data_IF_111540719757
#
_entry.id   IF_111540719757
#
_cell.length_a   1.000
_cell.length_b   1.000
_cell.length_c   1.000
_cell.angle_alpha   90.00
_cell.angle_beta   90.00
_cell.angle_gamma   90.00
#
_symmetry.space_group_name_H-M   'P 1'
#
loop_
_entity.id
_entity.type
_entity.pdbx_description
1 polymer ?
#
# COMPACT_ATOMS: atom_id res chain seq x y z
N UNK A 1 -7.68 -23.65 -57.18
CA UNK A 1 -6.85 -23.00 -56.28
C UNK A 1 -7.48 -22.34 -55.53
N UNK A 2 -8.40 -21.36 -55.91
CA UNK A 2 -9.20 -20.28 -54.74
C UNK A 2 -10.07 -20.84 -53.90
N UNK A 3 -10.56 -22.38 -53.99
CA UNK A 3 -11.33 -22.88 -52.57
C UNK A 3 -10.78 -23.10 -51.99
N UNK A 4 -9.19 -24.32 -51.82
CA UNK A 4 -7.96 -24.69 -51.33
C UNK A 4 -7.54 -23.23 -50.15
N UNK A 5 -7.26 -22.48 -50.75
CA UNK A 5 -6.96 -20.84 -49.90
C UNK A 5 -7.94 -20.52 -48.87
N UNK A 6 -9.46 -20.28 -49.01
CA UNK A 6 -9.98 -20.09 -48.83
C UNK A 6 -10.34 -21.34 -47.36
N UNK A 7 -10.40 -22.37 -47.61
CA UNK A 7 -10.35 -23.89 -46.39
C UNK A 7 -9.00 -23.37 -45.73
N UNK A 8 -8.06 -22.94 -46.21
CA UNK A 8 -7.16 -23.02 -45.04
C UNK A 8 -6.31 -21.95 -44.09
N UNK A 9 -7.42 -20.93 -44.75
CA UNK A 9 -7.72 -19.45 -43.97
C UNK A 9 -8.18 -19.79 -42.89
N UNK A 10 -9.24 -20.26 -43.07
CA UNK A 10 -10.38 -20.64 -41.93
C UNK A 10 -10.35 -21.84 -40.59
N UNK A 11 -9.22 -22.19 -41.05
CA UNK A 11 -8.84 -23.71 -40.16
C UNK A 11 -7.61 -23.11 -38.83
N UNK A 12 -7.11 -22.10 -39.75
CA UNK A 12 -5.99 -20.96 -38.86
C UNK A 12 -6.21 -21.00 -37.72
N UNK A 13 -7.95 -19.98 -37.93
CA UNK A 13 -8.61 -19.35 -36.67
C UNK A 13 -8.81 -19.93 -35.58
N UNK A 14 -9.03 -21.75 -35.22
CA UNK A 14 -9.26 -22.62 -34.76
C UNK A 14 -8.32 -22.55 -33.93
N UNK A 15 -6.75 -22.66 -33.72
CA UNK A 15 -5.87 -23.30 -33.01
C UNK A 15 -5.57 -22.10 -32.12
N UNK A 16 -6.19 -20.94 -32.00
CA UNK A 16 -5.48 -19.73 -31.27
C UNK A 16 -6.53 -19.95 -29.55
N UNK A 17 -6.54 -21.08 -29.63
CA UNK A 17 -7.24 -21.31 -28.27
C UNK A 17 -6.55 -20.74 -26.94
N UNK A 18 -6.65 -19.76 -26.23
CA UNK A 18 -6.17 -19.43 -24.97
C UNK A 18 -5.59 -20.86 -24.29
N UNK A 19 -4.21 -20.42 -24.77
CA UNK A 19 -3.68 -21.35 -23.04
C UNK A 19 -3.86 -20.75 -21.99
N UNK A 20 -4.84 -21.78 -21.43
CA UNK A 20 -4.92 -20.84 -19.73
C UNK A 20 -4.10 -21.50 -18.90
N UNK A 21 -3.15 -20.74 -19.05
CA UNK A 21 -1.94 -21.29 -17.61
C UNK A 21 -2.57 -21.35 -16.28
N UNK A 22 -2.99 -22.68 -16.12
CA UNK A 22 -3.21 -23.14 -14.80
C UNK A 22 -1.93 -23.48 -14.27
N UNK A 23 -1.71 -22.30 -13.65
CA UNK A 23 -0.44 -21.28 -12.32
C UNK A 23 -1.88 -21.97 -10.94
N UNK A 24 -1.53 -22.85 -10.53
CA UNK A 24 -1.91 -23.27 -9.29
C UNK A 24 -2.01 -21.66 -8.41
N UNK A 25 -3.52 -21.38 -8.78
CA UNK A 25 -4.20 -20.17 -8.07
C UNK A 25 -4.29 -20.99 -6.46
N UNK A 26 -3.40 -20.53 -6.14
CA UNK A 26 -3.37 -19.94 -4.41
C UNK A 26 -3.66 -18.97 -4.03
N UNK A 27 -4.92 -19.24 -3.70
CA UNK A 27 -5.63 -17.96 -3.44
C UNK A 27 -5.11 -16.79 -3.02
N UNK A 28 -4.58 -15.71 -3.73
CA UNK A 28 -3.44 -14.80 -2.95
C UNK A 28 -3.55 -14.35 -1.78
N UNK A 29 -2.95 -15.00 -0.74
CA UNK A 29 -3.02 -14.50 0.78
C UNK A 29 -2.33 -13.42 0.15
N UNK A 30 -3.46 -12.28 0.64
CA UNK A 30 -3.01 -10.86 1.08
C UNK A 30 -2.34 -10.46 1.99
N UNK A 31 -0.82 -10.56 1.99
CA UNK A 31 -0.08 -10.06 3.47
C UNK A 31 -0.82 -9.17 3.36
N UNK A 32 -1.50 -8.53 4.94
CA UNK A 32 -1.96 -7.55 5.85
C UNK A 32 -0.87 -7.46 6.33
N UNK A 33 -0.48 -6.48 7.28
CA UNK A 33 0.07 -5.79 8.40
C UNK A 33 -0.80 -5.91 9.43
N UNK A 34 -0.76 -6.54 10.49
CA UNK A 34 -1.01 -6.36 11.79
C UNK A 34 -0.73 -5.83 12.27
N UNK A 35 -1.53 -4.40 12.64
CA UNK A 35 -1.40 -2.95 13.13
C UNK A 35 -1.59 -3.54 14.77
N UNK A 36 -1.76 -4.52 15.52
CA UNK A 36 -2.05 -4.71 16.52
C UNK A 36 -3.66 -3.75 17.19
N UNK A 37 -2.86 -3.13 18.54
CA UNK A 37 -4.14 -1.74 18.79
C UNK A 37 -3.81 -0.72 18.66
N UNK A 38 -3.24 -0.88 16.88
CA UNK A 38 -2.68 0.70 16.19
C UNK A 38 -4.43 0.69 15.48
N UNK A 39 -4.78 1.82 15.78
CA UNK A 39 -6.17 2.16 14.48
C UNK A 39 -5.52 3.20 13.24
N UNK A 40 -6.44 2.36 12.25
CA UNK A 40 -6.30 3.06 11.03
C UNK A 40 -6.54 4.50 11.23
N UNK A 41 -5.62 5.52 10.73
CA UNK A 41 -5.81 7.06 10.36
C UNK A 41 -6.03 7.41 8.68
N UNK A 42 -5.43 7.16 8.16
CA UNK A 42 -5.60 6.97 6.69
C UNK A 42 -4.94 6.33 5.77
N UNK A 43 -4.96 6.74 4.09
CA UNK A 43 -4.25 5.78 2.92
C UNK A 43 -4.07 6.70 1.99
N UNK A 44 -3.20 6.54 1.52
CA UNK A 44 -2.81 7.21 -0.16
C UNK A 44 -2.58 6.43 -1.25
N UNK A 45 -2.81 6.95 -1.78
CA UNK A 45 -1.68 5.73 -3.63
C UNK A 45 -1.42 6.34 -4.12
N UNK A 46 -0.27 6.12 -4.40
CA UNK A 46 0.99 6.89 -5.26
C UNK A 46 1.00 6.26 -7.09
N UNK A 47 0.68 6.65 -7.80
CA UNK A 47 0.55 5.79 -8.81
C UNK A 47 1.59 5.61 -10.19
N UNK A 48 2.36 7.26 -9.37
CA UNK A 48 3.93 7.02 -10.62
C UNK A 48 4.69 5.77 -9.73
N UNK A 49 4.64 5.81 -8.42
CA UNK A 49 5.68 5.29 -7.90
C UNK A 49 4.72 3.41 -7.68
N UNK A 50 3.88 3.28 -7.91
CA UNK A 50 3.24 2.27 -8.20
C UNK A 50 2.98 1.74 -6.88
N UNK A 51 2.93 2.37 -5.60
CA UNK A 51 2.60 1.96 -4.06
C UNK A 51 1.08 2.45 -3.56
N UNK A 52 0.77 1.73 -2.55
CA UNK A 52 -0.21 2.61 -1.73
C UNK A 52 0.16 2.18 -0.37
N UNK A 53 -0.48 3.12 0.63
CA UNK A 53 0.37 3.03 1.95
C UNK A 53 -1.13 3.28 3.01
N UNK A 54 -0.69 2.86 4.18
CA UNK A 54 -1.53 2.97 5.10
C UNK A 54 -1.21 3.51 6.43
N UNK A 55 -1.95 4.93 7.17
CA UNK A 55 -1.13 5.06 8.24
C UNK A 55 -1.80 4.95 9.57
N UNK A 56 -1.20 3.97 10.46
CA UNK A 56 -1.92 3.41 11.52
C UNK A 56 -1.25 4.35 12.90
N UNK A 57 -2.02 4.67 13.84
CA UNK A 57 -1.50 5.37 14.87
C UNK A 57 -2.59 4.82 16.38
N UNK A 58 -1.68 5.20 17.62
CA UNK A 58 -2.37 5.50 18.33
C UNK A 58 -3.19 6.39 18.94
N UNK A 59 -4.43 6.32 20.24
CA UNK A 59 -5.12 7.86 20.17
C UNK A 59 -4.48 8.90 20.51
N UNK A 60 -3.09 8.98 21.22
CA UNK A 60 -2.23 10.13 21.50
C UNK A 60 -1.64 10.54 19.98
N UNK A 61 -1.26 9.61 19.24
CA UNK A 61 -0.91 9.90 17.77
C UNK A 61 -2.11 10.85 16.81
N UNK A 62 -3.24 10.65 16.73
CA UNK A 62 -4.60 11.01 16.57
C UNK A 62 -4.57 12.02 16.86
N UNK A 63 -4.90 12.69 18.30
CA UNK A 63 -5.02 14.03 19.03
C UNK A 63 -3.71 14.87 18.52
N UNK A 64 -2.26 14.24 18.19
CA UNK A 64 -0.89 14.84 18.00
C UNK A 64 -1.46 15.43 16.25
N UNK A 65 -2.35 14.73 15.38
CA UNK A 65 -2.99 14.92 14.02
C UNK A 65 -3.51 16.18 13.83
N UNK A 66 -4.81 15.65 14.90
CA UNK A 66 -5.65 16.67 14.94
C UNK A 66 -5.80 17.87 15.63
N UNK A 67 -4.76 17.77 16.79
CA UNK A 67 -4.64 18.91 18.03
C UNK A 67 -3.56 20.32 17.74
N UNK A 68 -3.81 21.26 18.03
CA UNK A 68 -2.77 22.51 18.33
C UNK A 68 -1.04 21.97 18.91
N UNK A 69 -1.14 20.68 19.49
CA UNK A 69 0.30 20.49 20.38
C UNK A 69 0.95 19.25 19.71
N UNK A 70 2.17 19.95 19.05
CA UNK A 70 3.41 18.95 18.49
C UNK A 70 4.03 18.09 19.43
N UNK A 71 3.68 18.51 20.77
CA UNK A 71 4.63 17.75 21.43
C UNK A 71 3.59 16.62 22.12
N UNK A 72 2.67 15.50 21.74
CA UNK A 72 2.51 14.86 22.45
C UNK A 72 3.01 13.49 23.20
N UNK A 73 3.29 13.23 23.82
CA UNK A 73 4.31 12.15 24.56
C UNK A 73 3.20 10.95 24.31
N UNK A 74 4.20 9.31 24.25
CA UNK A 74 3.33 8.45 24.33
C UNK A 74 2.57 8.16 22.58
N UNK A 75 2.87 9.57 21.99
CA UNK A 75 2.03 8.94 19.91
C UNK A 75 3.14 8.00 19.95
N UNK A 76 2.63 6.95 18.71
CA UNK A 76 2.79 6.26 17.78
C UNK A 76 2.35 6.06 16.52
N UNK A 77 3.10 6.12 15.63
CA UNK A 77 2.35 6.32 14.51
C UNK A 77 3.17 5.18 13.15
N UNK A 78 2.81 4.35 12.70
CA UNK A 78 2.97 3.16 11.63
C UNK A 78 2.43 3.60 9.87
N UNK A 79 3.54 3.70 9.51
CA UNK A 79 3.06 3.62 8.33
C UNK A 79 3.60 2.44 6.98
N UNK A 80 2.65 2.34 6.72
CA UNK A 80 2.98 0.75 5.94
C UNK A 80 2.60 1.25 4.57
N UNK A 81 3.38 0.80 3.79
CA UNK A 81 3.92 0.93 2.17
C UNK A 81 4.00 -0.38 1.21
N UNK A 82 3.10 -0.84 0.49
CA UNK A 82 2.95 -1.83 -0.26
C UNK A 82 3.07 -1.62 -1.71
N UNK A 83 3.49 -2.37 -2.42
CA UNK A 83 3.77 -2.64 -3.76
C UNK A 83 2.37 -2.90 -4.47
N UNK A 84 1.91 -1.91 -5.09
CA UNK A 84 0.46 -2.22 -5.63
C UNK A 84 0.43 -3.35 -6.93
N UNK A 85 -1.26 -4.31 -6.49
CA UNK A 85 -1.35 -5.29 -7.54
C UNK A 85 -2.34 -5.00 -8.28
N UNK A 86 -2.85 -5.28 -9.19
CA UNK A 86 -4.14 -5.88 -9.92
C UNK A 86 -4.79 -6.54 -8.94
N UNK A 87 -6.07 -6.48 -8.66
CA UNK A 87 -7.11 -6.83 -8.28
C UNK A 87 -7.14 -8.32 -8.95
N UNK A 88 -7.32 -9.99 -9.00
CA UNK A 88 -7.38 -11.05 -9.64
C UNK A 88 -9.00 -10.62 -10.08
N UNK A 89 -9.96 -10.57 -9.30
CA UNK A 89 -11.35 -10.26 -8.85
C UNK A 89 -12.14 -9.50 -9.87
N UNK A 90 -11.49 -8.05 -9.60
CA UNK A 90 -11.91 -7.04 -9.96
C UNK A 90 -10.98 -6.24 -11.48
N UNK A 91 -11.58 -6.51 -12.39
CA UNK A 91 -10.80 -5.83 -13.36
C UNK A 91 -10.43 -4.16 -13.48
N UNK A 92 -9.30 -3.72 -13.56
CA UNK A 92 -8.95 -2.24 -13.28
C UNK A 92 -8.94 -2.25 -11.52
N UNK A 93 -9.35 -2.42 -10.92
CA UNK A 93 -9.10 -2.56 -9.59
C UNK A 93 -7.72 -2.96 -8.75
N UNK A 94 -6.88 -2.29 -7.94
CA UNK A 94 -5.71 -2.46 -7.39
C UNK A 94 -5.91 -2.84 -6.03
N UNK A 95 -5.15 -3.55 -5.35
CA UNK A 95 -5.34 -3.82 -4.33
C UNK A 95 -3.39 -3.85 -3.78
N UNK A 96 -3.62 -4.20 -2.13
CA UNK A 96 -2.27 -4.46 -1.67
C UNK A 96 -1.54 -5.91 -2.04
N UNK A 97 -0.07 -5.32 -2.70
CA UNK A 97 0.48 -6.44 -3.12
C UNK A 97 1.74 -6.70 -2.09
N UNK A 98 3.08 -6.78 -2.40
CA UNK A 98 4.41 -6.95 -2.06
C UNK A 98 4.44 -5.69 -0.66
N UNK A 99 4.83 -6.10 0.66
CA UNK A 99 5.13 -5.83 1.68
C UNK A 99 6.44 -4.67 1.65
N UNK A 100 6.82 -3.30 1.64
CA UNK A 100 7.65 -2.70 0.79
C UNK A 100 8.46 -2.31 2.08
N UNK A 101 7.63 -1.72 2.80
CA UNK A 101 8.33 -0.87 4.00
C UNK A 101 7.09 -0.46 4.96
N UNK A 102 8.04 -0.59 6.70
CA UNK A 102 7.21 -0.01 8.16
C UNK A 102 8.06 1.06 8.59
N UNK A 103 7.38 2.23 8.35
CA UNK A 103 8.09 3.10 8.85
C UNK A 103 7.12 3.64 10.01
N UNK A 104 8.10 4.20 11.38
CA UNK A 104 7.51 4.24 13.03
C UNK A 104 8.35 5.36 13.45
N UNK A 105 7.24 6.35 13.72
CA UNK A 105 7.16 7.58 14.35
C UNK A 105 7.07 7.70 15.59
N UNK A 106 7.30 7.75 16.42
CA UNK A 106 7.19 7.87 17.90
C UNK A 106 7.79 9.14 18.52
N UNK A 107 6.87 9.40 20.00
CA UNK A 107 7.38 10.43 20.78
C UNK A 107 8.25 9.82 21.97
N UNK A 108 8.78 10.19 22.53
CA UNK A 108 9.76 9.87 23.99
C UNK A 108 8.67 10.33 24.77
N UNK A 109 9.52 10.26 26.01
CA UNK A 109 8.41 10.80 27.39
C UNK A 109 8.74 12.21 27.39
N UNK A 110 9.29 12.93 27.05
CA UNK A 110 9.32 14.50 26.92
C UNK A 110 8.88 15.09 25.61
N UNK A 111 7.94 13.92 24.62
CA UNK A 111 7.42 14.74 23.62
C UNK A 111 8.21 14.84 22.06
N UNK A 112 9.88 14.44 22.28
CA UNK A 112 10.55 14.45 21.40
C UNK A 112 10.59 13.36 19.87
N UNK A 113 9.95 14.07 18.87
CA UNK A 113 9.69 12.86 18.11
C UNK A 113 11.15 11.63 17.46
N UNK A 114 10.87 10.83 17.16
CA UNK A 114 11.81 9.92 16.85
C UNK A 114 11.35 9.15 15.70
N UNK A 115 12.32 9.30 14.76
CA UNK A 115 11.69 8.19 13.49
C UNK A 115 12.68 7.19 13.57
N UNK A 116 12.19 5.54 12.89
CA UNK A 116 12.90 4.55 12.14
C UNK A 116 12.60 3.75 11.59
N UNK A 117 13.00 2.80 10.97
CA UNK A 117 12.53 2.04 10.04
C UNK A 117 12.39 0.55 10.67
N UNK A 118 11.16 0.16 10.52
CA UNK A 118 11.11 -1.83 10.84
C UNK A 118 11.41 -2.68 10.66
N UNK A 119 10.86 -2.09 8.78
CA UNK A 119 10.80 -2.80 8.28
C UNK A 119 11.37 -2.32 6.32
N UNK A 120 11.94 -2.90 5.16
CA UNK A 120 12.66 -1.72 4.12
C UNK A 120 13.60 -1.19 4.29
N UNK A 121 13.36 -0.18 3.40
CA UNK A 121 14.37 0.73 3.49
C UNK A 121 13.26 2.35 2.51
N UNK A 122 13.87 3.80 3.18
CA UNK A 122 13.68 4.58 2.32
C UNK A 122 14.16 4.88 1.18
N UNK A 123 13.35 5.42 0.14
CA UNK A 123 14.06 5.61 -1.08
C UNK A 123 15.72 6.43 -1.09
N UNK A 124 15.99 6.68 -2.23
CA UNK A 124 17.77 6.64 -2.01
C UNK A 124 17.65 8.30 -2.28
N UNK A 125 16.61 8.89 -2.41
CA UNK A 125 16.56 10.11 -3.06
C UNK A 125 15.56 10.70 -1.53
N UNK A 126 15.18 10.11 -0.60
CA UNK A 126 14.48 10.69 0.26
C UNK A 126 15.10 10.51 1.70
N UNK A 127 14.85 11.64 2.62
CA UNK A 127 15.23 11.81 4.00
C UNK A 127 14.82 11.34 5.06
N UNK A 128 15.56 11.07 6.13
CA UNK A 128 14.28 10.60 7.30
C UNK A 128 13.18 11.35 7.92
N UNK A 129 13.84 12.68 7.70
CA UNK A 129 13.14 14.11 8.13
C UNK A 129 12.28 14.21 7.00
N UNK A 130 12.10 14.01 5.69
CA UNK A 130 11.03 14.35 4.77
C UNK A 130 9.70 13.02 4.94
N UNK A 131 10.64 12.25 5.35
CA UNK A 131 9.68 10.37 5.40
C UNK A 131 8.86 11.08 6.88
N UNK A 132 9.70 11.40 7.69
CA UNK A 132 8.59 11.73 9.14
C UNK A 132 8.05 13.01 9.23
N UNK A 133 8.16 13.99 8.24
CA UNK A 133 7.04 14.92 7.83
C UNK A 133 6.48 15.04 6.94
N UNK A 134 6.16 13.86 5.80
CA UNK A 134 5.26 13.23 5.23
C UNK A 134 4.11 12.36 5.82
N UNK A 135 4.77 11.38 7.04
CA UNK A 135 3.73 10.61 8.15
C UNK A 135 2.68 12.12 9.03
N UNK A 136 3.50 13.28 9.53
CA UNK A 136 2.73 13.43 10.21
C UNK A 136 1.82 15.10 9.68
N UNK A 137 1.73 14.85 8.05
CA UNK A 137 0.95 15.97 7.29
C UNK A 137 0.03 15.36 6.85
N UNK A 138 -0.09 13.90 7.24
CA UNK A 138 -1.03 13.31 7.03
C UNK A 138 -2.71 13.48 7.93
N UNK A 139 -4.14 13.64 7.04
CA UNK A 139 -5.18 14.13 7.75
C UNK A 139 -5.76 13.05 8.16
N UNK A 140 -6.45 12.57 9.38
CA UNK A 140 -7.04 11.39 9.55
C UNK A 140 -8.46 11.44 8.52
N UNK A 141 -9.07 10.21 8.46
CA UNK A 141 -10.13 10.15 7.45
C UNK A 141 -11.25 10.43 8.62
N UNK A 142 -11.96 11.18 8.34
CA UNK A 142 -13.68 11.69 9.10
C UNK A 142 -14.84 10.52 8.54
N UNK A 143 -14.99 9.52 9.60
CA UNK A 143 -15.88 8.81 9.19
C UNK A 143 -17.38 9.18 9.04
N UNK A 144 -18.22 9.30 8.29
CA UNK A 144 -19.71 9.42 8.22
C UNK A 144 -20.56 8.56 9.74
N UNK A 145 -21.11 9.89 10.40
CA UNK A 145 -21.67 9.32 11.52
C UNK A 145 -23.36 9.06 11.53
#
# INVERSE_FOLDING_TARGET
MKKLLSILLLTSVLFGSCTKNNKHETAKIRFMFDAGDLQFISSSFNPDQQTMSALYGNQQAIKLLTGSNKRLPGSAFKQVTYKVQDDPNYFGSKVNGELLRVETVETDAKGNLRYHIEFGSIPSDESQQQRMAHILDQEPIEFPQ
#
